data_IF_126552612155
#
_entry.id   IF_126552612155
#
_cell.length_a   1.000
_cell.length_b   1.000
_cell.length_c   1.000
_cell.angle_alpha   90.00
_cell.angle_beta   90.00
_cell.angle_gamma   90.00
#
_symmetry.space_group_name_H-M   'P 1'
#
loop_
_entity.id
_entity.type
_entity.pdbx_description
1 polymer ?
#
# COMPACT_ATOMS: atom_id res chain seq x y z
N UNK A 1 -9.56 -15.53 -1.39
CA UNK A 1 -9.50 -14.22 -1.50
C UNK A 1 -8.85 -13.59 -0.44
N UNK A 2 -7.77 -12.74 -0.55
CA UNK A 2 -7.34 -12.06 0.58
C UNK A 2 -7.37 -10.54 0.31
N UNK A 3 -8.80 -9.93 0.96
CA UNK A 3 -8.73 -8.62 0.41
C UNK A 3 -8.51 -7.56 1.89
N UNK A 4 -7.14 -7.68 2.11
CA UNK A 4 -6.90 -6.66 3.47
C UNK A 4 -5.47 -5.70 3.13
N UNK A 5 -4.77 -4.77 3.89
CA UNK A 5 -4.30 -3.58 3.49
C UNK A 5 -3.14 -3.83 4.41
N UNK A 6 -2.53 -5.00 5.22
CA UNK A 6 -1.39 -4.55 6.31
C UNK A 6 -0.10 -3.68 5.99
N UNK A 7 0.10 -4.50 4.71
CA UNK A 7 1.37 -3.46 4.50
C UNK A 7 1.74 -2.40 4.27
N UNK A 8 0.44 -1.71 4.00
CA UNK A 8 -0.04 -0.22 4.60
C UNK A 8 -0.54 0.28 5.38
N UNK A 9 -1.60 -0.77 6.08
CA UNK A 9 -2.15 -0.38 7.60
C UNK A 9 -0.98 -1.05 8.82
N UNK A 10 -0.16 -0.88 8.69
CA UNK A 10 0.57 -0.99 9.42
C UNK A 10 1.65 0.22 10.24
N UNK A 11 1.39 0.94 11.88
CA UNK A 11 2.28 1.70 11.94
C UNK A 11 3.73 2.11 11.16
N UNK A 12 4.12 1.21 11.39
CA UNK A 12 5.96 1.21 10.23
C UNK A 12 5.55 1.58 8.89
N UNK A 13 4.11 1.72 8.36
CA UNK A 13 4.44 2.71 6.88
C UNK A 13 4.68 3.94 7.19
N UNK A 14 4.73 4.69 8.58
CA UNK A 14 4.34 6.27 8.70
C UNK A 14 5.97 6.82 9.54
N UNK A 15 6.69 5.39 9.79
CA UNK A 15 8.13 6.09 10.27
C UNK A 15 8.82 6.69 9.34
N UNK A 16 8.66 6.57 8.40
CA UNK A 16 9.76 7.68 7.47
C UNK A 16 8.87 8.52 6.41
N UNK A 17 7.57 8.82 7.03
CA UNK A 17 6.54 9.64 6.40
C UNK A 17 6.43 11.13 7.07
N UNK A 18 7.43 12.26 6.26
CA UNK A 18 7.72 13.73 6.78
C UNK A 18 6.49 14.11 8.14
N UNK A 19 5.63 13.67 8.11
CA UNK A 19 4.48 14.34 8.80
C UNK A 19 4.48 13.47 10.50
N UNK A 20 5.36 12.46 10.26
CA UNK A 20 5.56 11.26 11.91
C UNK A 20 6.86 10.96 11.49
N UNK A 21 7.92 11.35 11.22
CA UNK A 21 9.14 10.81 11.40
C UNK A 21 9.60 11.01 12.74
N UNK A 22 9.53 12.11 13.46
CA UNK A 22 9.30 12.58 15.33
C UNK A 22 8.61 11.92 15.91
N UNK A 23 7.31 11.23 15.46
CA UNK A 23 6.30 10.99 16.19
C UNK A 23 6.62 10.07 17.25
N UNK A 24 5.75 9.80 18.33
CA UNK A 24 6.00 8.86 19.37
C UNK A 24 5.06 8.28 20.04
N UNK A 25 3.93 8.21 18.82
CA UNK A 25 2.76 7.62 18.99
C UNK A 25 2.38 6.42 19.58
N UNK A 26 2.06 5.57 20.19
CA UNK A 26 1.32 4.37 20.38
C UNK A 26 1.03 3.41 19.32
N UNK A 27 0.92 2.52 19.08
CA UNK A 27 0.58 1.57 17.59
C UNK A 27 -0.44 2.04 17.01
N UNK A 28 -1.59 1.95 17.69
CA UNK A 28 -2.67 1.81 17.44
C UNK A 28 -3.23 3.79 17.35
N UNK A 29 -2.41 4.54 17.59
CA UNK A 29 -2.78 5.96 17.14
C UNK A 29 -2.28 6.37 15.95
N UNK A 30 -1.41 5.31 15.04
CA UNK A 30 -0.80 5.65 13.35
C UNK A 30 -2.28 5.73 12.98
N UNK A 31 -2.56 6.19 11.59
CA UNK A 31 -3.19 6.42 10.58
C UNK A 31 -3.52 4.77 10.41
N UNK A 32 -4.94 4.50 10.30
CA UNK A 32 -5.59 2.91 9.96
C UNK A 32 -4.59 1.58 10.16
N UNK A 33 -4.24 1.92 11.51
CA UNK A 33 -3.39 0.63 11.99
C UNK A 33 -3.82 -0.63 12.11
N UNK A 34 -3.63 -1.42 11.82
CA UNK A 34 -4.17 -2.83 11.79
C UNK A 34 -3.58 -3.58 12.60
N UNK A 35 -4.70 -5.19 13.13
CA UNK A 35 -4.22 -6.03 14.00
C UNK A 35 -4.65 -7.49 13.17
N UNK A 36 -4.64 -8.25 13.88
CA UNK A 36 -5.35 -10.03 13.28
C UNK A 36 -6.49 -9.73 14.30
N UNK A 37 -7.26 -10.46 13.68
CA UNK A 37 -8.73 -10.69 14.03
C UNK A 37 -8.45 -10.61 15.34
N UNK A 38 -7.90 -11.41 16.76
CA UNK A 38 -8.04 -11.39 17.70
C UNK A 38 -7.39 -10.24 18.34
N UNK A 39 -7.01 -9.27 17.76
CA UNK A 39 -6.26 -8.20 18.37
C UNK A 39 -4.95 -8.24 18.78
N UNK A 40 -4.20 -9.36 17.93
CA UNK A 40 -2.98 -9.43 18.35
C UNK A 40 -2.22 -8.68 17.53
N UNK A 41 -0.96 -8.08 17.82
CA UNK A 41 -0.47 -7.20 16.54
C UNK A 41 0.43 -7.78 16.12
N UNK A 42 0.38 -7.37 14.42
CA UNK A 42 1.10 -8.04 13.40
C UNK A 42 2.64 -7.67 13.49
N UNK A 43 3.92 -8.67 13.53
CA UNK A 43 5.16 -8.77 13.87
C UNK A 43 5.47 -8.23 12.66
N UNK A 44 6.96 -7.32 12.38
CA UNK A 44 7.33 -6.45 11.70
C UNK A 44 8.44 -7.38 10.39
N UNK A 45 8.77 -8.63 11.08
CA UNK A 45 9.12 -9.55 10.34
C UNK A 45 7.93 -9.78 9.11
N UNK A 46 6.86 -10.30 9.72
CA UNK A 46 5.53 -10.53 8.73
C UNK A 46 4.92 -9.20 7.99
N UNK A 47 5.33 -7.95 8.62
CA UNK A 47 5.03 -6.90 7.52
C UNK A 47 6.22 -7.00 6.30
N UNK A 48 7.26 -7.04 6.83
CA UNK A 48 7.98 -6.77 6.00
C UNK A 48 8.45 -8.01 4.88
N UNK A 49 7.80 -9.35 5.17
CA UNK A 49 7.61 -10.47 4.39
C UNK A 49 6.76 -9.99 3.37
N UNK A 50 5.75 -9.73 4.10
CA UNK A 50 4.34 -9.32 2.62
C UNK A 50 4.79 -8.28 2.11
N UNK A 51 5.12 -7.11 2.62
CA UNK A 51 6.04 -6.01 1.60
C UNK A 51 7.08 -6.58 0.40
N UNK A 52 8.01 -7.52 0.90
CA UNK A 52 9.16 -8.35 -0.37
C UNK A 52 8.49 -9.18 -1.00
N UNK A 53 7.32 -9.48 -0.56
CA UNK A 53 6.52 -10.68 -1.77
C UNK A 53 5.78 -9.74 -2.45
N UNK A 54 4.97 -8.26 -2.49
CA UNK A 54 4.19 -7.66 -3.05
C UNK A 54 5.39 -6.80 -4.36
N UNK A 55 6.54 -6.39 -3.62
CA UNK A 55 7.46 -5.84 -4.66
C UNK A 55 8.18 -7.10 -5.45
N UNK A 56 8.52 -8.42 -5.18
CA UNK A 56 8.88 -8.83 -6.08
C UNK A 56 7.73 -9.18 -7.34
N UNK A 57 6.58 -9.06 -6.89
CA UNK A 57 5.61 -9.55 -7.97
C UNK A 57 5.17 -8.30 -8.35
N UNK A 58 5.52 -7.36 -8.18
CA UNK A 58 4.95 -6.13 -8.54
C UNK A 58 5.72 -5.59 -10.41
N UNK A 59 4.63 -5.31 -11.31
CA UNK A 59 4.86 -4.95 -12.65
C UNK A 59 5.48 -3.97 -12.51
N UNK A 60 5.95 -2.72 -12.86
CA UNK A 60 6.57 -1.30 -13.09
C UNK A 60 5.53 -1.00 -14.40
N UNK A 61 4.91 -0.34 -14.74
CA UNK A 61 4.31 0.19 -16.14
C UNK A 61 4.97 1.55 -16.28
N UNK A 62 5.49 1.85 -17.37
CA UNK A 62 5.82 3.14 -17.90
C UNK A 62 4.68 3.76 -18.51
N UNK A 63 4.32 4.62 -17.85
CA UNK A 63 2.56 5.47 -18.47
C UNK A 63 2.82 6.22 -20.06
N UNK A 64 2.39 5.69 -21.07
CA UNK A 64 2.25 6.66 -22.10
C UNK A 64 1.02 7.42 -22.06
N UNK A 65 0.84 8.85 -23.21
CA UNK A 65 -0.48 9.39 -23.39
C UNK A 65 -1.52 8.54 -24.10
N UNK A 66 -2.53 8.09 -23.65
CA UNK A 66 -3.93 7.07 -24.22
C UNK A 66 -3.62 6.16 -23.98
N UNK A 67 -2.51 5.33 -23.11
CA UNK A 67 -2.57 3.88 -23.06
C UNK A 67 -4.06 3.64 -21.98
N UNK A 68 -4.27 2.89 -21.63
CA UNK A 68 -5.19 2.14 -20.77
C UNK A 68 -5.39 0.53 -20.01
N UNK A 69 -4.90 0.88 -18.65
CA UNK A 69 -5.01 -0.64 -17.93
C UNK A 69 -6.24 -0.95 -17.63
N UNK A 70 -6.11 -2.05 -17.88
CA UNK A 70 -7.41 -3.05 -17.20
C UNK A 70 -6.97 -3.99 -16.79
N UNK A 71 -7.60 -4.00 -15.51
CA UNK A 71 -7.25 -5.10 -14.46
C UNK A 71 -8.40 -5.60 -13.83
N UNK A 72 -8.84 -6.52 -13.39
CA UNK A 72 -9.35 -7.62 -12.39
C UNK A 72 -8.98 -7.24 -10.77
N UNK A 73 -9.94 -6.03 -10.35
CA UNK A 73 -9.33 -5.82 -8.98
C UNK A 73 -9.40 -6.71 -7.92
N UNK A 74 -10.27 -8.00 -7.77
CA UNK A 74 -10.25 -9.25 -7.06
C UNK A 74 -8.95 -9.85 -7.62
N UNK A 75 -8.00 -9.61 -8.57
CA UNK A 75 -7.03 -10.43 -8.59
C UNK A 75 -5.42 -9.84 -8.57
N UNK A 76 -5.96 -8.82 -8.76
CA UNK A 76 -4.49 -7.69 -8.44
C UNK A 76 -4.63 -6.12 -7.71
N UNK A 77 -3.57 -6.48 -6.77
CA UNK A 77 -2.81 -5.05 -5.69
C UNK A 77 -2.42 -4.03 -7.08
N UNK A 78 -2.62 -2.99 -6.97
CA UNK A 78 -2.42 -1.58 -7.84
C UNK A 78 -1.94 -0.48 -6.85
N UNK A 79 -0.52 -0.01 -6.99
CA UNK A 79 0.18 0.94 -6.31
C UNK A 79 0.34 2.33 -7.27
N UNK A 80 1.10 3.22 -6.62
CA UNK A 80 1.75 4.35 -7.45
C UNK A 80 3.09 4.49 -6.54
N UNK A 81 4.33 4.49 -7.77
CA UNK A 81 5.90 4.81 -7.28
C UNK A 81 5.38 6.38 -7.41
N UNK A 82 6.60 7.27 -6.79
CA UNK A 82 6.96 8.47 -6.75
C UNK A 82 6.59 9.05 -7.90
N UNK A 83 6.26 10.30 -8.49
CA UNK A 83 6.45 10.98 -9.55
C UNK A 83 6.72 12.62 -9.47
N UNK A 84 6.95 12.85 -10.86
CA UNK A 84 7.02 14.46 -11.26
C UNK A 84 5.75 15.12 -11.64
N UNK A 85 5.25 16.11 -11.24
CA UNK A 85 4.13 16.50 -11.95
C UNK A 85 4.90 17.04 -13.29
N UNK A 86 4.13 17.64 -14.32
CA UNK A 86 2.33 17.27 -14.41
C UNK A 86 2.11 16.01 -14.84
N UNK A 87 1.35 15.30 -13.82
CA UNK A 87 0.65 13.52 -14.08
C UNK A 87 -1.03 14.00 -13.95
N UNK A 88 -1.54 12.98 -15.07
CA UNK A 88 -3.03 13.28 -14.50
C UNK A 88 -3.80 12.05 -15.11
N UNK A 89 -4.27 11.55 -14.72
CA UNK A 89 -4.61 9.70 -14.44
C UNK A 89 -6.49 9.92 -14.44
N UNK A 90 -6.69 8.89 -15.08
CA UNK A 90 -8.34 8.96 -15.17
C UNK A 90 -8.52 7.65 -14.96
N UNK A 91 -9.57 7.41 -13.76
CA UNK A 91 -10.19 5.71 -13.41
C UNK A 91 -11.29 5.78 -13.42
N UNK A 92 -11.73 3.97 -13.89
CA UNK A 92 -13.39 3.57 -13.84
C UNK A 92 -13.39 2.85 -13.34
N UNK A 93 -14.45 2.29 -12.37
CA UNK A 93 -14.61 0.87 -12.05
C UNK A 93 -15.94 0.81 -12.40
N UNK A 94 -16.01 -0.80 -12.84
CA UNK A 94 -17.24 -1.35 -13.82
C UNK A 94 -17.79 -2.18 -12.11
N UNK A 95 -19.12 -2.21 -12.95
CA UNK A 95 -19.97 -2.94 -11.83
C UNK A 95 -20.24 -4.00 -12.06
#
# INVERSE_FOLDING_TARGET
>A
MWFNQPHSHHASYFYYHPDFIDSKLELHLYPFHCQLGDGTELSLDLIAHIRQKIWLSAVSIQWQKGDVLILDNLLVQHGRMSFERPRQMFVSILK
#
